data_IF_679092632574
#
_entry.id   IF_679092632574
#
_cell.length_a   1.000
_cell.length_b   1.000
_cell.length_c   1.000
_cell.angle_alpha   90.00
_cell.angle_beta   90.00
_cell.angle_gamma   90.00
#
_symmetry.space_group_name_H-M   'P 1'
#
loop_
_entity.id
_entity.type
_entity.pdbx_description
1 polymer ?
#
# COMPACT_ATOMS: atom_id res chain seq x y z
N UNK A 1 -1.65 -5.68 -0.41
CA UNK A 1 -1.91 -5.79 0.99
C UNK A 1 -2.21 -4.35 1.69
N UNK A 2 -3.55 -4.49 2.32
CA UNK A 2 -3.97 -3.52 2.94
C UNK A 2 -3.29 -3.32 4.50
N UNK A 3 -2.69 -2.11 4.73
CA UNK A 3 -1.93 -1.57 5.84
C UNK A 3 -2.81 -0.91 6.59
N UNK A 4 -3.31 -0.70 7.60
CA UNK A 4 -4.10 0.55 8.35
C UNK A 4 -3.40 1.55 9.03
N UNK A 5 -3.95 2.65 8.75
CA UNK A 5 -3.63 3.63 9.93
C UNK A 5 -4.40 4.17 10.67
N UNK A 6 -5.51 3.86 10.82
CA UNK A 6 -6.80 3.53 11.69
C UNK A 6 -5.97 3.73 13.43
N UNK A 7 -6.44 4.26 14.36
CA UNK A 7 -6.47 4.40 15.41
C UNK A 7 -7.01 3.35 16.27
N UNK A 8 -7.80 2.68 15.72
CA UNK A 8 -8.64 1.89 16.41
C UNK A 8 -9.39 0.80 15.12
N UNK A 9 -9.42 -0.26 16.03
CA UNK A 9 -10.21 -2.17 15.26
C UNK A 9 -11.59 -1.78 14.94
N UNK A 10 -12.60 -0.94 15.82
CA UNK A 10 -14.15 -0.44 14.78
C UNK A 10 -13.25 0.34 13.39
N UNK A 11 -12.86 1.20 13.70
CA UNK A 11 -12.54 2.09 12.02
C UNK A 11 -11.60 1.44 11.38
N UNK A 12 -11.36 0.30 11.85
CA UNK A 12 -10.47 -0.47 10.43
C UNK A 12 -11.23 -1.09 9.99
N UNK A 13 -12.07 -1.59 10.82
CA UNK A 13 -13.16 -3.30 10.27
C UNK A 13 -14.44 -2.28 9.56
N UNK A 14 -15.07 -1.23 9.93
CA UNK A 14 -15.43 -0.46 8.72
C UNK A 14 -14.87 0.15 7.65
N UNK A 15 -13.95 0.49 7.71
CA UNK A 15 -13.08 1.04 6.21
C UNK A 15 -12.85 -0.06 5.53
N UNK A 16 -12.09 -1.23 6.35
CA UNK A 16 -11.87 -2.45 4.97
C UNK A 16 -13.16 -3.35 4.39
N UNK A 17 -13.89 -3.28 4.97
CA UNK A 17 -15.29 -4.02 5.17
C UNK A 17 -15.26 -4.46 3.27
N UNK A 18 -15.61 -3.14 2.81
CA UNK A 18 -15.79 -3.30 1.29
C UNK A 18 -14.69 -3.58 0.24
N UNK A 19 -13.15 -3.77 1.09
CA UNK A 19 -12.10 -3.99 0.15
C UNK A 19 -11.96 -5.46 -0.13
N UNK A 20 -11.82 -5.60 -1.43
CA UNK A 20 -11.69 -6.64 -1.67
C UNK A 20 -10.49 -7.95 -1.74
N UNK A 21 -9.47 -6.79 -1.25
CA UNK A 21 -7.91 -7.36 -0.97
C UNK A 21 -7.88 -7.71 0.53
N UNK A 22 -6.55 -8.53 0.54
CA UNK A 22 -6.30 -8.89 1.71
C UNK A 22 -5.95 -7.75 2.87
N UNK A 23 -5.74 -7.76 3.98
CA UNK A 23 -4.99 -7.42 4.95
C UNK A 23 -4.11 -7.59 6.03
N UNK A 24 -3.22 -6.77 6.64
CA UNK A 24 -2.90 -6.90 7.94
C UNK A 24 -3.51 -6.79 9.09
N UNK A 25 -3.63 -7.84 10.24
CA UNK A 25 -4.01 -7.66 11.79
C UNK A 25 -4.22 -6.60 12.32
N UNK A 26 -5.00 -6.27 12.48
CA UNK A 26 -4.69 -4.56 13.26
C UNK A 26 -3.84 -4.76 14.66
N UNK A 27 -3.66 -5.67 15.07
CA UNK A 27 -3.33 -6.20 16.33
C UNK A 27 -1.76 -6.37 15.98
N UNK A 28 -1.25 -6.02 14.88
CA UNK A 28 0.68 -6.11 14.33
C UNK A 28 0.91 -4.81 14.37
N UNK A 29 1.11 -3.76 15.51
CA UNK A 29 1.44 -2.58 14.95
C UNK A 29 3.14 -2.40 15.11
N UNK A 30 3.60 -2.89 15.34
CA UNK A 30 5.00 -3.13 15.72
C UNK A 30 5.39 -3.72 14.13
N UNK A 31 4.75 -4.80 13.60
CA UNK A 31 4.71 -5.26 12.14
C UNK A 31 4.35 -3.75 11.18
N UNK A 32 3.21 -3.25 11.41
CA UNK A 32 2.54 -1.94 10.62
C UNK A 32 3.77 -0.96 10.83
N UNK A 33 4.31 -0.37 11.90
CA UNK A 33 5.08 0.56 12.13
C UNK A 33 6.95 0.22 11.19
N UNK A 34 7.15 -0.81 11.22
CA UNK A 34 8.20 -1.32 10.81
C UNK A 34 8.15 -1.11 8.93
N UNK A 35 6.97 -1.17 8.36
CA UNK A 35 6.47 -1.19 6.73
C UNK A 35 6.58 0.18 6.87
N UNK A 36 5.49 1.28 7.77
CA UNK A 36 5.92 2.70 7.41
C UNK A 36 7.02 3.33 7.25
N UNK A 37 8.10 2.80 8.22
CA UNK A 37 9.29 3.46 8.45
C UNK A 37 10.11 2.98 7.22
N UNK A 38 10.11 1.76 6.96
CA UNK A 38 10.97 0.70 5.59
C UNK A 38 10.97 1.67 4.14
N UNK A 39 9.44 2.07 4.11
CA UNK A 39 8.97 2.84 3.06
C UNK A 39 8.38 4.42 3.20
N UNK A 40 9.38 4.81 3.80
CA UNK A 40 9.20 6.38 3.84
C UNK A 40 7.71 6.87 3.90
N UNK A 41 6.67 6.32 4.66
CA UNK A 41 5.95 6.41 4.07
C UNK A 41 4.63 7.77 4.95
N UNK A 42 5.04 8.96 4.33
CA UNK A 42 5.05 10.23 5.11
C UNK A 42 3.83 11.18 5.02
N UNK A 43 2.56 10.14 4.14
CA UNK A 43 1.19 10.56 3.50
C UNK A 43 0.22 9.63 3.23
N UNK A 44 -0.68 10.23 3.66
CA UNK A 44 -1.96 8.61 3.36
C UNK A 44 -2.87 9.96 1.82
N UNK A 45 -3.35 8.71 0.95
CA UNK A 45 -2.93 7.17 0.45
C UNK A 45 -1.35 7.33 0.20
N UNK A 46 -1.16 5.69 0.28
CA UNK A 46 -0.04 5.62 0.01
C UNK A 46 0.18 4.16 -0.96
N UNK A 47 0.86 3.91 -1.71
CA UNK A 47 0.97 2.76 -2.10
C UNK A 47 2.09 2.01 -3.11
N UNK A 48 2.51 1.32 -2.62
CA UNK A 48 3.89 0.76 -3.07
C UNK A 48 3.56 -0.78 -3.42
N UNK A 49 4.62 -0.78 -4.42
CA UNK A 49 4.48 -1.99 -5.30
C UNK A 49 5.79 -2.88 -5.23
N UNK A 50 5.33 -4.29 -5.40
CA UNK A 50 7.29 -5.05 -4.39
C UNK A 50 6.80 -6.28 -5.85
N UNK A 51 7.91 -7.03 -5.97
CA UNK A 51 8.04 -8.64 -6.18
C UNK A 51 7.88 -9.18 -5.13
N UNK A 52 6.59 -10.11 -5.45
CA UNK A 52 6.56 -11.39 -4.32
C UNK A 52 7.44 -12.60 -4.37
N UNK A 53 8.27 -12.31 -5.36
CA UNK A 53 9.25 -13.49 -4.67
C UNK A 53 10.25 -12.80 -4.43
N UNK A 54 11.66 -11.72 -4.78
CA UNK A 54 12.25 -11.24 -4.34
C UNK A 54 12.26 -10.47 -3.04
N UNK A 55 10.91 -9.91 -3.16
CA UNK A 55 10.68 -8.71 -2.21
C UNK A 55 10.88 -6.69 -2.86
N UNK A 56 11.49 -6.63 -3.97
CA UNK A 56 12.32 -5.87 -4.62
C UNK A 56 11.16 -4.85 -4.59
N UNK A 57 11.22 -3.44 -4.89
CA UNK A 57 9.85 -2.52 -4.91
C UNK A 57 10.59 -2.23 -6.31
N UNK A 58 9.50 -2.21 -6.48
CA UNK A 58 9.11 -1.82 -8.41
C UNK A 58 8.65 -0.68 -8.28
N UNK A 59 7.71 -0.18 -7.53
CA UNK A 59 7.48 1.10 -7.53
C UNK A 59 6.74 1.74 -6.17
N UNK A 60 7.64 2.61 -5.53
CA UNK A 60 6.96 3.49 -4.49
C UNK A 60 6.17 4.62 -4.30
N UNK A 61 5.09 5.15 -5.65
CA UNK A 61 4.50 5.86 -5.67
C UNK A 61 3.13 5.49 -6.38
N UNK A 62 2.68 4.49 -6.70
CA UNK A 62 1.66 3.78 -7.47
C UNK A 62 0.32 4.57 -7.57
N UNK A 63 0.15 5.18 -6.52
CA UNK A 63 -1.00 5.76 -6.37
C UNK A 63 -1.27 6.96 -7.43
N UNK A 64 -0.32 8.09 -7.68
CA UNK A 64 -0.10 8.78 -8.86
C UNK A 64 -0.56 8.47 -10.48
N UNK A 65 0.19 6.90 -10.79
CA UNK A 65 -0.14 6.28 -11.89
C UNK A 65 -1.96 6.20 -11.84
N UNK A 66 -2.45 5.51 -10.75
CA UNK A 66 -3.62 4.95 -10.54
C UNK A 66 -4.68 6.62 -10.66
N UNK A 67 -4.47 7.29 -10.31
CA UNK A 67 -5.27 8.36 -9.82
C UNK A 67 -5.18 9.47 -11.46
N UNK A 68 -3.76 9.94 -11.80
CA UNK A 68 -3.74 10.58 -13.06
C UNK A 68 -2.86 10.31 -14.14
N UNK A 69 -1.65 9.58 -13.81
CA UNK A 69 -0.54 9.57 -14.93
C UNK A 69 -1.28 8.29 -15.95
N UNK A 70 -1.92 6.90 -15.33
CA UNK A 70 -2.09 6.03 -15.96
C UNK A 70 -3.34 5.50 -15.53
N UNK A 71 -4.71 5.89 -15.09
CA UNK A 71 -5.66 5.38 -14.53
C UNK A 71 -6.43 4.17 -15.49
N UNK A 72 -6.11 3.89 -16.48
CA UNK A 72 -5.89 2.45 -17.09
C UNK A 72 -4.97 1.29 -16.92
N UNK A 73 -4.26 1.77 -16.08
CA UNK A 73 -2.80 0.58 -16.02
C UNK A 73 -2.47 0.05 -17.20
N UNK A 74 -2.17 0.51 -18.44
CA UNK A 74 -1.68 0.34 -19.42
C UNK A 74 -0.40 0.29 -19.17
N UNK A 75 0.85 0.63 -18.47
CA UNK A 75 2.20 0.56 -18.23
C UNK A 75 2.12 0.17 -16.74
N UNK A 76 1.12 -0.50 -16.67
CA UNK A 76 1.83 -1.41 -14.92
C UNK A 76 2.74 -2.65 -15.30
N UNK A 77 3.98 -2.16 -14.34
CA UNK A 77 4.12 -2.12 -13.28
C UNK A 77 4.31 -0.61 -12.47
N UNK A 78 4.89 -0.19 -13.82
CA UNK A 78 5.26 1.33 -13.93
C UNK A 78 6.89 0.88 -12.58
N UNK A 79 7.82 0.36 -13.49
CA UNK A 79 8.98 0.06 -12.80
C UNK A 79 9.85 1.79 -12.63
N UNK A 80 10.70 1.73 -11.88
CA UNK A 80 11.88 3.08 -12.26
C UNK A 80 12.79 2.34 -13.21
N UNK A 81 12.92 1.78 -13.98
CA UNK A 81 13.52 1.45 -14.92
C UNK A 81 13.43 2.08 -16.44
N UNK A 82 12.04 2.95 -16.22
CA UNK A 82 12.00 3.56 -17.52
C UNK A 82 11.99 4.99 -17.95
#
# INVERSE_FOLDING_TARGET
>A
IFVSADNDEASFNEYYHEMPWLKFDFKQEKKIDKLKEKFDVSGYPTLVLLDADTGDVLCEDAIEYIDSEDPRGRDFPWTSDN
#
